data_IF_763933089933
#
_entry.id   IF_763933089933
#
_cell.length_a   1.000
_cell.length_b   1.000
_cell.length_c   1.000
_cell.angle_alpha   90.00
_cell.angle_beta   90.00
_cell.angle_gamma   90.00
#
_symmetry.space_group_name_H-M   'P 1'
#
loop_
_entity.id
_entity.type
_entity.pdbx_description
1 polymer ?
#
# COMPACT_ATOMS: atom_id res chain seq x y z
N UNK A 1 11.93 22.01 6.02
CA UNK A 1 12.39 20.43 5.68
C UNK A 1 10.87 19.29 4.76
N UNK A 2 11.18 19.12 3.91
CA UNK A 2 9.91 18.49 3.35
C UNK A 2 10.12 17.10 3.69
N UNK A 3 8.64 16.48 4.45
CA UNK A 3 8.69 15.14 4.66
C UNK A 3 8.33 13.87 4.29
N UNK A 4 8.76 12.38 3.87
CA UNK A 4 8.23 12.12 3.08
C UNK A 4 6.83 11.72 3.67
N UNK A 5 6.06 12.48 4.60
CA UNK A 5 4.31 11.53 4.49
C UNK A 5 3.91 13.40 5.49
N UNK A 6 2.81 13.33 5.08
CA UNK A 6 1.88 14.43 5.71
C UNK A 6 0.86 13.92 6.72
N UNK A 7 0.54 14.48 7.65
CA UNK A 7 -0.83 14.04 8.60
C UNK A 7 -1.39 15.06 8.90
N UNK A 8 -2.86 15.33 8.79
CA UNK A 8 -3.54 16.76 9.48
C UNK A 8 -4.51 15.73 10.75
N UNK A 9 -3.84 16.13 11.63
CA UNK A 9 -4.51 15.52 12.78
C UNK A 9 -6.20 16.47 12.97
N UNK A 10 -6.86 15.90 12.86
CA UNK A 10 -8.52 17.28 13.13
C UNK A 10 -8.69 16.43 14.42
N UNK A 11 -9.25 17.35 15.52
CA UNK A 11 -9.98 16.61 16.56
C UNK A 11 -9.57 17.25 17.82
N UNK A 12 -9.11 17.35 19.52
CA UNK A 12 -9.27 17.92 20.39
C UNK A 12 -7.44 17.00 20.88
N UNK A 13 -6.67 17.91 21.80
CA UNK A 13 -5.77 17.24 22.61
C UNK A 13 -6.07 16.30 23.25
N UNK A 14 -7.07 15.76 23.87
CA UNK A 14 -7.54 15.08 24.65
C UNK A 14 -7.40 13.47 24.56
N UNK A 15 -7.50 12.97 25.19
CA UNK A 15 -6.92 10.79 25.17
C UNK A 15 -6.31 10.60 24.87
N UNK A 16 -6.24 9.20 25.24
CA UNK A 16 -4.37 8.59 24.71
C UNK A 16 -4.21 8.43 23.26
N UNK A 17 -3.04 9.25 23.16
CA UNK A 17 -2.37 9.33 21.79
C UNK A 17 -2.48 7.96 21.39
N UNK A 18 -2.22 8.20 19.81
CA UNK A 18 -2.19 6.49 19.34
C UNK A 18 -1.27 6.60 18.12
N UNK A 19 -0.51 5.95 17.38
CA UNK A 19 -0.22 5.52 16.06
C UNK A 19 0.11 4.71 15.65
N UNK A 20 -0.61 4.22 14.50
CA UNK A 20 -0.70 3.17 13.90
C UNK A 20 -0.46 2.93 12.44
N UNK A 21 0.74 2.95 11.89
CA UNK A 21 0.92 3.19 10.62
C UNK A 21 1.90 2.17 10.16
N UNK A 22 1.85 1.90 8.86
CA UNK A 22 3.05 1.13 8.05
C UNK A 22 4.30 1.93 7.55
N UNK A 23 4.67 3.06 7.96
CA UNK A 23 5.83 3.91 7.75
C UNK A 23 7.11 3.39 7.60
N UNK A 24 7.51 1.96 8.36
CA UNK A 24 8.89 1.75 8.59
C UNK A 24 8.72 0.56 7.61
N UNK A 25 7.47 0.34 7.10
CA UNK A 25 7.60 -1.26 6.00
C UNK A 25 6.50 -1.16 4.96
N UNK A 26 6.32 0.27 4.92
CA UNK A 26 5.57 0.44 3.35
C UNK A 26 4.26 0.01 3.42
N UNK A 27 3.34 -0.51 4.33
CA UNK A 27 2.55 -1.21 4.83
C UNK A 27 1.11 0.30 4.74
N UNK A 28 -0.23 -0.49 4.19
CA UNK A 28 -1.07 0.47 3.81
C UNK A 28 -2.50 0.53 4.51
N UNK A 29 -3.12 1.30 4.67
CA UNK A 29 -4.50 1.14 4.93
C UNK A 29 -5.51 0.27 4.27
N UNK A 30 -5.37 -1.25 4.73
CA UNK A 30 -6.17 -1.84 3.60
C UNK A 30 -7.79 -2.42 3.85
N UNK A 31 -8.23 -1.91 5.51
CA UNK A 31 -9.53 -1.24 5.96
C UNK A 31 -9.67 -0.98 7.08
N UNK A 32 -10.84 0.11 6.88
CA UNK A 32 -11.23 0.92 7.92
C UNK A 32 -12.89 0.22 8.21
N UNK A 33 -12.70 0.13 9.80
CA UNK A 33 -13.80 0.21 10.38
C UNK A 33 -13.95 1.51 11.55
N UNK A 34 -15.61 1.88 11.18
CA UNK A 34 -15.66 2.91 12.25
C UNK A 34 -17.59 2.25 12.84
N UNK A 35 -17.13 2.81 14.52
CA UNK A 35 -18.15 2.71 15.39
C UNK A 35 -18.84 3.91 15.49
N UNK A 36 -20.23 4.63 15.36
CA UNK A 36 -20.80 5.86 15.03
C UNK A 36 -22.07 6.20 15.93
N UNK A 37 -21.91 6.60 17.18
CA UNK A 37 -22.35 7.09 18.24
C UNK A 37 -23.69 7.96 17.97
N UNK A 38 -24.54 8.84 18.85
CA UNK A 38 -25.45 9.43 18.64
C UNK A 38 -24.67 11.09 18.31
N UNK A 39 -23.68 11.20 18.64
CA UNK A 39 -22.84 12.60 18.80
C UNK A 39 -21.34 12.40 18.51
N UNK A 40 -21.04 11.01 18.10
CA UNK A 40 -19.49 11.32 18.02
C UNK A 40 -19.08 9.76 17.01
N UNK A 41 -17.94 9.65 16.34
CA UNK A 41 -17.15 8.35 16.16
C UNK A 41 -16.88 7.63 17.80
N UNK A 42 -17.52 6.40 17.94
CA UNK A 42 -17.25 6.25 19.14
C UNK A 42 -15.65 5.02 19.11
N UNK A 43 -15.31 4.69 17.81
CA UNK A 43 -14.22 3.78 17.98
C UNK A 43 -14.00 3.64 16.59
N UNK A 44 -12.73 3.47 15.85
CA UNK A 44 -12.14 3.08 14.31
C UNK A 44 -11.11 1.76 14.83
N UNK A 45 -11.57 0.64 13.81
CA UNK A 45 -10.75 -0.63 13.91
C UNK A 45 -10.18 -0.43 12.47
N UNK A 46 -8.93 -0.67 12.49
CA UNK A 46 -7.32 -0.44 11.37
C UNK A 46 -7.40 -1.83 11.25
N UNK A 47 -6.91 -1.62 9.53
CA UNK A 47 -6.08 -2.95 9.22
C UNK A 47 -5.16 -2.30 8.40
N UNK A 48 -3.98 -2.86 8.49
CA UNK A 48 -2.72 -2.72 7.28
C UNK A 48 -2.48 -3.53 6.56
N UNK A 49 -2.17 -3.70 5.34
CA UNK A 49 -1.61 -4.94 4.41
C UNK A 49 -0.94 -6.18 4.84
N UNK A 50 -0.03 -5.34 6.28
CA UNK A 50 0.64 -6.55 6.53
C UNK A 50 0.49 -7.55 7.37
N UNK A 51 -1.12 -7.06 7.66
CA UNK A 51 -2.22 -7.96 8.56
C UNK A 51 -2.05 -7.75 9.75
N UNK A 52 -1.50 -6.56 10.07
CA UNK A 52 -1.89 -5.88 11.18
C UNK A 52 -3.33 -5.81 11.46
N UNK A 53 -3.81 -5.10 12.50
CA UNK A 53 -5.10 -4.70 12.97
C UNK A 53 -5.44 -4.09 14.47
N UNK A 54 -5.64 -3.08 14.36
CA UNK A 54 -6.05 -2.32 15.99
C UNK A 54 -6.80 -1.72 15.84
N UNK A 55 -7.59 -1.57 17.12
CA UNK A 55 -9.16 -1.01 17.56
C UNK A 55 -8.85 0.52 18.43
N UNK A 56 -9.03 1.27 18.21
CA UNK A 56 -9.30 2.60 19.20
C UNK A 56 -10.23 2.88 19.55
N UNK A 57 -10.87 3.61 20.70
CA UNK A 57 -11.88 3.97 21.28
C UNK A 57 -12.64 2.76 22.01
N UNK A 58 -14.17 3.38 22.22
CA UNK A 58 -14.79 2.59 22.50
C UNK A 58 -16.01 1.84 21.82
N UNK A 59 -16.05 0.55 20.99
CA UNK A 59 -16.84 0.37 20.09
C UNK A 59 -18.19 0.39 20.80
N UNK A 60 -19.51 1.04 19.97
CA UNK A 60 -20.49 1.49 20.24
C UNK A 60 -21.72 1.71 19.01
N UNK A 61 -22.85 1.21 19.08
CA UNK A 61 -23.72 1.60 18.19
C UNK A 61 -23.10 1.47 16.66
N UNK A 62 -23.71 2.25 15.54
CA UNK A 62 -23.48 1.56 14.56
C UNK A 62 -22.27 1.48 13.68
N UNK A 63 -22.34 0.10 12.87
CA UNK A 63 -20.74 -0.03 12.63
C UNK A 63 -20.97 0.23 11.08
N UNK A 64 -19.63 1.01 10.22
CA UNK A 64 -19.86 1.07 8.78
C UNK A 64 -18.35 0.56 8.39
N UNK A 65 -17.97 -0.05 7.56
CA UNK A 65 -16.74 -0.85 7.17
C UNK A 65 -16.01 0.11 5.30
N UNK A 66 -15.21 0.22 5.67
CA UNK A 66 -14.85 0.23 3.97
C UNK A 66 -13.22 -0.64 3.60
N UNK A 67 -13.28 -1.33 2.99
CA UNK A 67 -11.93 -1.94 2.50
C UNK A 67 -11.51 -1.74 0.57
N UNK A 68 -10.24 -1.12 0.86
CA UNK A 68 -9.17 -1.41 -0.26
C UNK A 68 -9.62 -2.07 -1.06
N UNK A 69 -9.29 -1.97 -2.21
CA UNK A 69 -8.69 -2.65 -3.47
C UNK A 69 -7.22 -2.42 -3.41
N UNK A 70 -6.77 -3.62 -4.27
CA UNK A 70 -5.80 -3.20 -4.65
C UNK A 70 -5.09 -2.16 -5.59
N UNK A 71 -4.66 -1.00 -5.45
CA UNK A 71 -4.48 0.19 -5.93
C UNK A 71 -4.87 0.90 -5.80
N UNK A 72 -5.77 1.14 -4.95
CA UNK A 72 -7.37 2.35 -4.67
C UNK A 72 -6.69 3.03 -3.74
N UNK A 73 -6.53 4.27 -4.19
CA UNK A 73 -6.02 5.38 -3.30
C UNK A 73 -7.39 6.43 -2.89
N UNK A 74 -7.12 7.24 -1.98
CA UNK A 74 -7.98 8.25 -1.82
C UNK A 74 -7.54 9.03 -2.86
N UNK A 75 -8.53 10.14 -3.02
CA UNK A 75 -8.81 11.16 -3.85
C UNK A 75 -9.40 12.36 -3.15
N UNK A 76 -10.30 11.98 -2.14
CA UNK A 76 -10.31 13.01 -1.34
C UNK A 76 -10.40 12.37 0.56
N UNK A 77 -10.01 13.35 1.12
CA UNK A 77 -10.68 13.32 2.73
C UNK A 77 -10.83 14.27 3.08
N UNK A 78 -12.11 14.28 3.98
CA UNK A 78 -12.90 15.15 4.93
C UNK A 78 -13.06 14.38 6.28
N UNK A 79 -13.13 15.47 7.49
CA UNK A 79 -13.12 15.36 8.66
C UNK A 79 -13.92 16.61 9.39
N UNK A 80 -15.25 15.73 10.17
CA UNK A 80 -15.78 16.96 10.89
C UNK A 80 -15.61 16.95 12.42
N UNK A 81 -15.59 17.62 12.85
CA UNK A 81 -16.29 18.09 14.60
C UNK A 81 -17.65 17.71 14.67
N UNK A 82 -17.70 16.77 15.88
CA UNK A 82 -19.16 17.35 16.38
C UNK A 82 -19.83 18.49 16.71
N UNK A 83 -18.89 19.50 16.44
CA UNK A 83 -19.50 20.80 17.59
C UNK A 83 -18.38 21.12 18.88
N UNK A 84 -17.76 20.39 19.46
CA UNK A 84 -17.40 20.80 20.61
C UNK A 84 -16.25 19.85 20.56
N UNK A 85 -15.75 18.51 20.78
CA UNK A 85 -13.98 18.27 21.40
C UNK A 85 -14.13 16.93 20.84
N UNK A 86 -14.68 16.75 20.03
CA UNK A 86 -14.74 15.33 19.31
C UNK A 86 -15.02 15.13 17.73
N UNK A 87 -14.56 13.66 17.27
CA UNK A 87 -14.83 13.76 15.87
C UNK A 87 -16.21 13.16 15.60
N UNK A 88 -17.09 14.10 14.35
CA UNK A 88 -18.17 13.63 14.33
C UNK A 88 -18.49 13.32 13.32
N UNK A 89 -17.33 12.95 12.02
CA UNK A 89 -17.19 12.42 10.74
C UNK A 89 -16.08 12.19 9.97
N UNK A 90 -16.04 11.07 9.08
CA UNK A 90 -14.86 10.63 7.97
C UNK A 90 -16.04 10.50 7.05
N UNK A 91 -15.16 11.16 5.80
CA UNK A 91 -15.98 11.34 4.26
C UNK A 91 -14.50 11.11 3.35
N UNK A 92 -14.74 10.12 2.52
CA UNK A 92 -13.21 10.13 1.37
C UNK A 92 -13.80 9.21 0.50
N UNK A 93 -13.18 9.35 -0.71
CA UNK A 93 -13.68 9.07 -1.87
C UNK A 93 -12.29 8.73 -2.65
N UNK A 94 -12.51 7.31 -3.62
CA UNK A 94 -10.80 6.67 -3.94
C UNK A 94 -10.94 7.20 -5.59
N UNK A 95 -10.02 6.46 -5.68
CA UNK A 95 -9.88 6.63 -7.60
C UNK A 95 -10.58 5.78 -7.86
N UNK A 96 -11.10 4.59 -7.36
CA UNK A 96 -11.61 3.25 -8.09
C UNK A 96 -13.30 3.47 -7.80
N UNK A 97 -13.61 4.96 -7.64
CA UNK A 97 -15.33 5.04 -7.38
C UNK A 97 -16.25 5.12 -5.72
N UNK A 98 -14.88 5.05 -5.23
CA UNK A 98 -15.55 4.70 -4.07
C UNK A 98 -15.87 6.13 -3.24
N UNK A 99 -16.87 5.78 -2.19
CA UNK A 99 -17.92 6.55 -1.34
C UNK A 99 -17.52 6.21 -0.20
N UNK A 100 -17.03 6.73 0.72
CA UNK A 100 -16.86 6.47 1.86
C UNK A 100 -17.66 7.30 2.90
N UNK A 101 -18.58 7.67 3.39
CA UNK A 101 -19.41 8.55 4.59
C UNK A 101 -19.79 8.10 6.07
N UNK A 102 -19.11 8.15 6.87
CA UNK A 102 -19.41 7.93 8.15
C UNK A 102 -19.72 8.90 8.92
N UNK A 103 -20.91 9.25 9.74
CA UNK A 103 -21.28 10.57 10.99
C UNK A 103 -21.98 10.13 11.82
N UNK A 104 -22.19 10.61 12.87
CA UNK A 104 -23.19 10.98 14.19
C UNK A 104 -24.39 11.29 13.37
N UNK A 105 -24.96 10.55 14.43
CA UNK A 105 -26.59 10.70 13.74
C UNK A 105 -27.59 11.56 14.27
N UNK A 106 -27.49 12.17 15.52
CA UNK A 106 -28.40 13.47 16.11
C UNK A 106 -27.88 14.54 15.90
N UNK A 107 -26.45 14.80 15.45
CA UNK A 107 -25.82 16.62 15.16
C UNK A 107 -25.82 16.71 13.88
N UNK A 108 -26.36 17.98 13.23
CA UNK A 108 -25.75 18.25 12.20
C UNK A 108 -24.17 18.06 12.14
N UNK A 109 -23.36 18.33 10.81
CA UNK A 109 -22.11 18.51 10.93
C UNK A 109 -21.98 20.13 10.42
N UNK A 110 -20.94 20.44 11.51
CA UNK A 110 -20.19 22.12 11.63
C UNK A 110 -19.75 22.27 10.40
N UNK A 111 -18.41 22.79 10.10
CA UNK A 111 -17.70 22.90 9.44
C UNK A 111 -16.56 21.50 8.51
N UNK A 112 -16.88 21.79 7.54
CA UNK A 112 -16.11 20.35 6.89
C UNK A 112 -14.87 21.03 6.62
N UNK A 113 -14.01 19.78 7.18
CA UNK A 113 -12.72 20.04 7.50
C UNK A 113 -12.05 19.67 5.78
N UNK A 114 -11.58 19.60 4.89
CA UNK A 114 -10.90 18.80 3.81
C UNK A 114 -9.38 18.60 3.88
N UNK A 115 -9.20 17.66 4.19
CA UNK A 115 -7.79 17.28 4.35
C UNK A 115 -6.71 17.09 2.75
N UNK A 116 -5.41 17.24 3.04
CA UNK A 116 -4.55 16.92 2.13
C UNK A 116 -4.63 15.33 2.04
N UNK A 117 -4.46 14.92 0.79
CA UNK A 117 -4.59 13.01 0.45
C UNK A 117 -2.65 13.12 0.10
N UNK A 118 -2.36 14.23 -0.46
CA UNK A 118 -1.02 13.44 -0.77
C UNK A 118 -1.05 13.01 -2.13
N UNK A 119 -0.18 11.96 -2.26
CA UNK A 119 -0.11 10.58 -2.99
C UNK A 119 -1.59 10.02 -3.03
N UNK A 120 -2.53 9.96 -1.77
CA UNK A 120 -3.47 9.30 -1.92
C UNK A 120 -3.42 7.95 -1.48
N UNK A 121 -1.82 7.74 -1.05
CA UNK A 121 -1.98 6.12 -0.71
C UNK A 121 -1.51 6.37 0.83
N UNK A 122 -2.56 5.95 1.43
CA UNK A 122 -2.66 6.02 3.27
C UNK A 122 -1.88 4.70 3.92
N UNK A 123 -0.80 5.16 5.03
CA UNK A 123 0.06 4.18 5.57
C UNK A 123 -0.48 3.80 6.93
N UNK A 124 -1.82 4.80 7.07
CA UNK A 124 -2.73 4.45 8.69
C UNK A 124 -3.16 5.85 9.23
N UNK A 125 -3.13 5.60 10.66
CA UNK A 125 -3.77 6.43 11.05
C UNK A 125 -2.97 7.18 12.34
N UNK A 126 -2.96 8.39 13.06
CA UNK A 126 -2.40 8.74 14.07
C UNK A 126 -3.86 9.50 14.89
N UNK A 127 -4.13 9.59 16.07
CA UNK A 127 -4.68 10.47 16.77
C UNK A 127 -4.65 10.25 18.32
N UNK A 128 -6.00 10.22 18.95
CA UNK A 128 -6.32 10.49 19.93
C UNK A 128 -7.07 9.76 20.55
N UNK A 129 -7.40 8.56 21.39
CA UNK A 129 -8.98 8.23 21.98
C UNK A 129 -9.16 8.00 23.63
N UNK A 130 -10.21 7.81 23.66
CA UNK A 130 -10.72 7.66 24.97
C UNK A 130 -11.78 6.77 25.29
N UNK A 131 -12.83 7.17 26.05
CA UNK A 131 -14.39 6.96 25.49
C UNK A 131 -14.77 7.34 23.97
N UNK A 132 -13.98 7.98 22.96
CA UNK A 132 -14.55 7.92 21.67
C UNK A 132 -13.41 8.73 20.93
N UNK A 133 -13.71 8.70 19.61
CA UNK A 133 -12.17 9.56 18.90
C UNK A 133 -12.79 10.51 18.96
N UNK A 134 -10.99 11.41 19.50
CA UNK A 134 -11.31 12.52 20.34
C UNK A 134 -10.38 13.76 19.12
N UNK A 135 -9.49 12.80 18.29
CA UNK A 135 -8.78 13.35 17.06
C UNK A 135 -8.01 11.98 16.31
N UNK A 136 -7.97 12.06 15.13
CA UNK A 136 -7.72 11.47 13.81
C UNK A 136 -6.64 12.29 12.94
N UNK A 137 -5.93 11.60 12.22
CA UNK A 137 -5.04 11.81 11.38
C UNK A 137 -4.66 10.96 10.57
N UNK A 138 -5.31 11.09 8.70
CA UNK A 138 -4.77 9.98 8.18
C UNK A 138 -3.46 10.15 7.59
N UNK A 139 -2.27 9.29 7.97
CA UNK A 139 -1.13 9.55 7.21
C UNK A 139 -1.09 9.13 5.72
N UNK A 140 -0.86 10.02 4.90
CA UNK A 140 -0.02 9.74 3.62
C UNK A 140 1.22 9.89 3.17
N UNK A 141 1.55 9.12 2.20
CA UNK A 141 3.06 9.19 1.51
C UNK A 141 2.55 10.61 0.85
N UNK A 142 3.36 11.68 0.55
CA UNK A 142 3.70 12.66 -0.42
C UNK A 142 3.58 11.97 -2.04
N UNK A 143 3.98 13.27 -2.45
CA UNK A 143 3.63 12.78 -4.15
C UNK A 143 4.90 11.87 -4.36
N UNK A 144 5.24 10.96 -4.75
CA UNK A 144 6.11 10.19 -5.14
C UNK A 144 6.84 10.37 -6.74
N UNK A 145 7.75 10.94 -6.75
CA UNK A 145 8.44 11.37 -8.04
C UNK A 145 9.31 9.81 -8.20
N UNK A 146 9.64 8.90 -7.89
CA UNK A 146 10.63 8.06 -8.20
C UNK A 146 10.03 6.53 -6.81
N UNK A 147 9.85 5.61 -7.31
CA UNK A 147 10.45 4.26 -6.77
C UNK A 147 11.26 3.24 -7.21
N UNK A 148 12.68 3.08 -6.27
CA UNK A 148 13.50 1.99 -6.61
C UNK A 148 13.91 1.04 -5.71
N UNK A 149 13.34 -0.23 -5.85
CA UNK A 149 14.12 -1.21 -5.39
C UNK A 149 15.54 -1.35 -5.51
N UNK A 150 16.32 -0.93 -4.54
CA UNK A 150 17.97 -0.83 -4.45
C UNK A 150 18.56 -1.95 -2.80
N UNK A 151 19.94 -2.31 -2.96
CA UNK A 151 20.49 -2.70 -2.26
C UNK A 151 19.64 -4.72 -2.28
N UNK A 152 19.67 -4.93 -3.60
CA UNK A 152 18.96 -6.11 -3.52
C UNK A 152 20.18 -7.32 -3.64
N UNK A 153 20.30 -8.34 -2.72
CA UNK A 153 20.74 -9.21 -2.18
C UNK A 153 20.45 -10.67 -2.26
N UNK A 154 20.88 -11.59 -2.37
CA UNK A 154 20.45 -13.06 -2.56
C UNK A 154 21.49 -13.74 -1.62
N UNK A 155 21.43 -13.96 -0.89
CA UNK A 155 21.69 -14.70 0.42
C UNK A 155 21.83 -15.73 0.25
N UNK A 156 21.38 -16.86 -0.17
CA UNK A 156 21.40 -18.35 -0.63
C UNK A 156 21.66 -18.58 -2.07
N UNK A 157 22.35 -17.58 -2.90
CA UNK A 157 22.67 -17.83 -4.49
C UNK A 157 24.21 -18.70 -4.37
N UNK A 158 24.88 -18.69 -3.81
CA UNK A 158 26.70 -19.30 -3.64
C UNK A 158 26.02 -20.86 -2.74
N UNK A 159 24.96 -20.78 -2.48
CA UNK A 159 24.67 -22.30 -1.98
C UNK A 159 23.93 -23.18 -3.12
N UNK A 160 23.35 -22.50 -4.19
CA UNK A 160 22.04 -23.24 -4.92
C UNK A 160 22.69 -23.68 -5.86
N UNK A 161 22.95 -24.83 -5.99
CA UNK A 161 23.92 -26.04 -7.27
C UNK A 161 21.92 -25.14 -8.42
N UNK A 162 22.47 -24.75 -9.81
CA UNK A 162 21.87 -24.49 -10.73
C UNK A 162 21.21 -25.68 -11.23
N UNK A 163 20.07 -26.23 -12.06
CA UNK A 163 19.38 -27.01 -12.94
C UNK A 163 19.21 -26.53 -14.28
N UNK A 164 20.12 -27.07 -14.77
CA UNK A 164 20.18 -26.60 -16.22
C UNK A 164 19.27 -27.61 -17.14
N UNK A 165 18.28 -27.10 -17.92
CA UNK A 165 17.75 -28.01 -18.76
C UNK A 165 18.25 -28.09 -20.26
N UNK A 166 18.62 -29.11 -20.77
CA UNK A 166 19.51 -29.53 -22.36
C UNK A 166 18.12 -29.36 -22.73
N UNK A 167 18.47 -28.35 -24.52
CA UNK A 167 17.64 -27.87 -25.01
C UNK A 167 18.45 -28.64 -26.51
N UNK A 168 17.99 -29.33 -27.29
CA UNK A 168 18.97 -29.51 -28.50
C UNK A 168 18.21 -28.18 -29.48
N UNK A 169 19.11 -28.10 -29.90
CA UNK A 169 18.94 -27.16 -31.07
C UNK A 169 19.16 -27.29 -32.52
N UNK A 170 20.36 -28.06 -32.56
CA UNK A 170 20.51 -28.81 -34.20
C UNK A 170 21.53 -29.63 -33.77
N UNK A 171 21.47 -30.95 -34.80
CA UNK A 171 22.08 -31.96 -34.64
C UNK A 171 22.38 -32.21 -36.48
N UNK A 172 23.39 -32.57 -36.56
CA UNK A 172 23.89 -32.92 -38.18
C UNK A 172 25.37 -33.66 -38.41
N UNK A 173 25.06 -34.63 -39.17
CA UNK A 173 26.14 -35.63 -39.55
C UNK A 173 26.66 -35.06 -40.73
N UNK A 174 28.20 -35.52 -40.60
CA UNK A 174 28.94 -35.48 -42.09
C UNK A 174 29.89 -36.21 -42.15
N UNK A 175 30.44 -36.81 -43.15
CA UNK A 175 31.20 -38.23 -43.90
C UNK A 175 31.52 -37.69 -44.96
N UNK A 176 33.24 -38.09 -44.63
CA UNK A 176 34.33 -37.46 -45.41
C UNK A 176 35.24 -39.23 -45.71
N UNK A 177 34.43 -39.52 -46.62
CA UNK A 177 35.00 -40.70 -47.41
C UNK A 177 36.36 -40.32 -48.53
N UNK A 178 37.13 -38.81 -47.73
CA UNK A 178 37.99 -39.01 -48.78
C UNK A 178 38.96 -38.86 -48.12
N UNK A 179 40.58 -38.54 -48.44
CA UNK A 179 41.61 -38.88 -47.79
C UNK A 179 42.17 -37.90 -47.57
N UNK A 180 41.58 -36.46 -48.32
CA UNK A 180 41.76 -35.01 -48.10
C UNK A 180 40.94 -34.25 -46.69
N UNK A 181 41.48 -33.53 -46.01
CA UNK A 181 40.86 -33.06 -45.18
C UNK A 181 39.11 -31.56 -45.65
N UNK A 182 38.10 -31.98 -44.97
CA UNK A 182 37.24 -30.93 -45.49
C UNK A 182 36.85 -30.10 -44.36
N UNK A 183 36.31 -29.09 -44.69
CA UNK A 183 35.46 -27.90 -43.91
C UNK A 183 34.28 -27.57 -43.93
N UNK A 184 33.44 -27.85 -42.85
CA UNK A 184 32.32 -27.27 -42.98
C UNK A 184 31.89 -26.34 -41.93
N UNK A 185 30.84 -25.39 -42.91
CA UNK A 185 30.28 -24.20 -42.07
C UNK A 185 29.05 -24.80 -41.32
N UNK A 186 29.04 -24.34 -39.96
CA UNK A 186 27.80 -24.98 -39.25
C UNK A 186 26.84 -23.50 -38.35
N UNK A 187 26.21 -22.91 -39.22
CA UNK A 187 25.26 -21.66 -38.67
C UNK A 187 23.77 -22.13 -38.30
N UNK A 188 23.85 -21.86 -36.93
CA UNK A 188 22.69 -22.02 -35.89
C UNK A 188 22.16 -20.52 -35.37
N UNK A 189 20.68 -20.71 -34.92
CA UNK A 189 20.34 -19.49 -34.83
C UNK A 189 19.23 -20.01 -33.85
N UNK A 190 19.26 -19.17 -32.07
CA UNK A 190 18.09 -19.39 -31.26
C UNK A 190 17.31 -18.53 -30.73
N UNK A 191 16.19 -18.24 -30.72
CA UNK A 191 15.50 -16.88 -29.85
C UNK A 191 15.39 -17.64 -28.18
N UNK A 192 15.86 -17.00 -27.75
CA UNK A 192 15.76 -17.21 -25.91
C UNK A 192 15.04 -16.37 -25.42
N UNK A 193 14.14 -16.21 -24.34
CA UNK A 193 13.44 -16.00 -23.32
C UNK A 193 14.50 -15.81 -22.19
N UNK A 194 14.28 -14.40 -21.45
CA UNK A 194 14.62 -13.96 -20.09
C UNK A 194 14.03 -13.34 -19.45
N UNK A 195 14.10 -13.92 -18.26
CA UNK A 195 12.50 -13.22 -17.26
C UNK A 195 13.58 -13.19 -15.86
N UNK A 196 13.42 -11.62 -15.72
CA UNK A 196 13.86 -11.75 -13.87
C UNK A 196 12.19 -11.20 -13.30
N UNK A 197 11.94 -11.38 -12.25
CA UNK A 197 11.07 -11.27 -11.22
C UNK A 197 11.29 -11.19 -9.65
N UNK A 198 10.58 -10.32 -9.32
CA UNK A 198 11.04 -9.91 -7.46
C UNK A 198 9.46 -9.56 -6.92
N UNK A 199 9.30 -10.44 -6.17
CA UNK A 199 7.76 -10.21 -5.16
C UNK A 199 8.11 -9.51 -4.42
N UNK A 200 6.91 -8.64 -4.38
CA UNK A 200 6.17 -7.59 -3.63
C UNK A 200 4.91 -7.36 -3.47
N UNK A 201 4.50 -6.47 -2.31
CA UNK A 201 3.22 -6.60 -1.47
C UNK A 201 2.07 -5.87 -2.91
N UNK A 202 1.29 -6.03 -3.41
CA UNK A 202 0.42 -6.20 -4.52
C UNK A 202 -0.09 -4.64 -4.40
N UNK A 203 -0.45 -4.13 -3.22
CA UNK A 203 -1.19 -2.98 -3.15
C UNK A 203 -0.32 -1.68 -2.84
N UNK A 204 1.32 -1.78 -3.25
CA UNK A 204 2.27 -0.90 -3.28
C UNK A 204 2.51 -1.36 -4.83
N UNK A 205 2.51 -2.74 -5.70
CA UNK A 205 3.08 -2.73 -6.85
C UNK A 205 1.40 -2.28 -7.83
N UNK A 206 0.41 -2.10 -7.59
CA UNK A 206 -0.30 -1.75 -8.08
C UNK A 206 -0.56 -0.22 -7.40
N UNK A 207 -0.10 0.51 -7.03
CA UNK A 207 -0.16 2.02 -6.80
C UNK A 207 0.88 2.37 -7.58
N UNK A 208 1.94 2.27 -7.38
CA UNK A 208 3.28 2.86 -7.48
C UNK A 208 4.12 1.99 -8.43
N UNK A 209 4.62 2.75 -9.64
CA UNK A 209 5.71 2.28 -10.85
C UNK A 209 6.68 2.41 -10.46
N UNK A 210 7.36 1.19 -9.95
CA UNK A 210 8.89 0.81 -9.29
C UNK A 210 10.17 0.72 -10.30
N UNK A 211 11.31 0.76 -10.08
CA UNK A 211 11.53 0.31 -10.90
C UNK A 211 13.12 -0.72 -10.38
N UNK A 212 13.82 -1.77 -10.46
CA UNK A 212 14.83 -2.11 -10.03
C UNK A 212 15.94 -1.33 -9.77
N UNK A 213 16.96 -0.92 -9.09
CA UNK A 213 18.19 -0.19 -9.14
C UNK A 213 19.20 -0.75 -9.68
N UNK A 214 19.48 -0.43 -10.52
CA UNK A 214 20.75 -0.95 -10.92
C UNK A 214 22.19 -1.17 -10.04
N UNK A 215 22.40 -2.23 -9.83
CA UNK A 215 23.65 -2.42 -8.82
C UNK A 215 24.83 -1.76 -9.61
#
# INVERSE_FOLDING_TARGET
MSEPTTVQKFGCEAGASFSFTGEKNGANLEKIGVWLGECQVKAVKVWLSDGRSETFGQPAGRYKEYAFKSGECFTSLSLWGNGEKRLGAIKFKTNQGGDFFAKMTKHSLPTEHPMDVGSGFCLGVEGGAGAGITRIGFMFLNAVQTTVLTNVNYPTLQQLIPKVAVEEIKSMTYTNDTSANQTQTVETSKKVTKTSSWSMSNSFTATFNWKPGSG
#
